data_IF_213264263500
#
_entry.id   IF_213264263500
#
_cell.length_a   1.000
_cell.length_b   1.000
_cell.length_c   1.000
_cell.angle_alpha   90.00
_cell.angle_beta   90.00
_cell.angle_gamma   90.00
#
_symmetry.space_group_name_H-M   'P 1'
#
loop_
_entity.id
_entity.type
_entity.pdbx_description
1 polymer ?
#
# COMPACT_ATOMS: atom_id res chain seq x y z
N UNK A 1 19.46 8.84 7.18
CA UNK A 1 20.32 9.83 6.86
C UNK A 1 19.48 9.94 5.43
N UNK A 2 19.07 11.83 5.48
CA UNK A 2 18.68 12.27 4.54
C UNK A 2 19.60 12.57 3.62
N UNK A 3 19.58 11.68 2.06
CA UNK A 3 20.69 11.68 1.56
C UNK A 3 20.41 12.78 -0.18
N UNK A 4 19.23 13.13 -0.64
CA UNK A 4 19.02 13.62 -1.46
C UNK A 4 17.88 14.86 -0.60
N UNK A 5 17.89 16.09 -0.83
CA UNK A 5 16.65 16.60 -0.80
C UNK A 5 16.98 18.22 -1.90
N UNK A 6 15.47 18.27 -2.37
CA UNK A 6 15.50 19.47 -3.11
C UNK A 6 13.89 19.71 -3.00
N UNK A 7 13.75 20.65 -4.15
CA UNK A 7 12.10 21.17 -3.73
C UNK A 7 11.13 20.20 -4.26
N UNK A 8 11.76 19.21 -4.94
CA UNK A 8 11.28 18.09 -5.19
C UNK A 8 10.83 16.80 -4.76
N UNK A 9 11.57 16.78 -4.08
CA UNK A 9 11.99 15.43 -3.46
C UNK A 9 13.21 15.00 -2.25
N UNK A 10 12.71 14.57 -1.26
CA UNK A 10 13.50 13.90 -0.20
C UNK A 10 13.96 12.47 -0.20
N UNK A 11 15.17 11.95 -0.72
CA UNK A 11 15.40 10.61 -0.14
C UNK A 11 16.57 10.16 0.87
N UNK A 12 15.68 9.25 1.60
CA UNK A 12 16.34 8.58 2.70
C UNK A 12 16.89 7.05 2.71
N UNK A 13 18.93 7.17 3.23
CA UNK A 13 19.21 5.85 3.00
C UNK A 13 18.89 5.24 4.33
N UNK A 14 18.18 4.16 4.21
CA UNK A 14 17.97 3.10 5.08
C UNK A 14 19.15 1.94 5.25
N UNK A 15 20.31 2.44 6.13
CA UNK A 15 20.92 2.11 6.67
C UNK A 15 21.88 0.39 7.12
N UNK A 16 20.45 0.52 7.75
CA UNK A 16 20.39 -0.92 8.16
C UNK A 16 19.87 -2.14 7.34
N UNK A 17 19.15 -1.38 6.51
CA UNK A 17 18.90 -2.46 5.67
C UNK A 17 19.26 -1.99 3.85
N UNK A 18 20.02 -3.37 3.77
CA UNK A 18 21.18 -3.88 2.90
C UNK A 18 20.65 -4.78 1.34
N UNK A 19 20.47 -3.79 0.41
CA UNK A 19 19.91 -4.28 -0.62
C UNK A 19 21.46 -5.12 -1.28
N UNK A 20 21.26 -6.10 -2.06
CA UNK A 20 22.49 -6.66 -2.48
C UNK A 20 22.53 -7.02 -3.94
N UNK A 21 23.26 -6.46 -4.71
CA UNK A 21 23.15 -6.93 -6.15
C UNK A 21 24.38 -7.52 -6.78
N UNK A 22 24.49 -8.06 -8.05
CA UNK A 22 25.54 -8.85 -8.92
C UNK A 22 27.05 -7.81 -8.62
N UNK A 23 26.90 -6.62 -8.71
CA UNK A 23 27.80 -5.46 -8.87
C UNK A 23 28.30 -4.91 -7.25
N UNK A 24 27.33 -5.07 -5.96
CA UNK A 24 27.64 -4.51 -5.30
C UNK A 24 26.63 -4.50 -4.16
N UNK A 25 26.68 -3.47 -3.17
CA UNK A 25 25.70 -3.63 -2.23
C UNK A 25 25.46 -1.89 -1.61
N UNK A 26 24.26 -1.83 -1.29
CA UNK A 26 23.98 -0.51 -0.82
C UNK A 26 22.50 -0.16 -0.50
N UNK A 27 22.52 0.75 0.37
CA UNK A 27 21.06 0.80 1.49
C UNK A 27 19.73 1.13 0.55
N UNK A 28 18.84 0.63 1.28
CA UNK A 28 17.21 0.89 0.60
C UNK A 28 17.15 2.05 0.48
N UNK A 29 16.77 2.71 -0.59
CA UNK A 29 16.38 4.40 -0.32
C UNK A 29 14.98 4.24 -0.58
N UNK A 30 14.53 4.93 0.85
CA UNK A 30 13.16 5.82 0.61
C UNK A 30 12.93 7.11 0.41
N UNK A 31 12.02 7.30 -0.27
CA UNK A 31 12.02 8.80 -0.80
C UNK A 31 10.27 9.00 -0.65
N UNK A 32 10.46 10.58 -1.06
CA UNK A 32 9.06 10.87 -0.68
C UNK A 32 9.11 12.49 -1.65
N UNK A 33 8.41 12.14 -2.87
CA UNK A 33 7.87 13.30 -3.26
C UNK A 33 7.19 14.79 -2.61
N UNK A 34 7.97 15.86 -3.56
CA UNK A 34 6.89 16.63 -3.11
C UNK A 34 5.49 16.88 -3.26
N UNK A 35 4.27 17.41 -2.32
CA UNK A 35 3.17 17.32 -2.48
C UNK A 35 2.49 18.06 -3.48
N UNK A 36 1.81 17.43 -3.88
CA UNK A 36 1.47 18.42 -5.40
C UNK A 36 -0.59 17.85 -5.26
N UNK A 37 -1.15 18.27 -6.38
CA UNK A 37 -2.68 18.52 -6.44
C UNK A 37 -3.14 16.97 -6.97
N UNK A 38 -3.97 16.31 -6.04
CA UNK A 38 -4.61 15.46 -6.50
C UNK A 38 -5.53 15.59 -6.95
N UNK A 39 -5.61 14.78 -8.64
CA UNK A 39 -6.43 14.98 -9.79
C UNK A 39 -7.63 14.17 -9.52
N UNK A 40 -7.26 12.61 -8.94
CA UNK A 40 -8.90 11.46 -8.79
C UNK A 40 -8.64 11.16 -10.20
N UNK A 41 -7.54 11.14 -11.27
CA UNK A 41 -7.82 10.07 -12.50
C UNK A 41 -6.95 9.13 -12.09
N UNK A 42 -7.53 7.58 -12.94
CA UNK A 42 -7.06 6.91 -12.99
C UNK A 42 -7.72 5.81 -11.85
N UNK A 43 -8.88 6.50 -11.28
CA UNK A 43 -9.83 5.18 -10.55
C UNK A 43 -11.26 5.25 -10.89
N UNK A 44 -11.49 4.03 -11.68
CA UNK A 44 -12.62 3.74 -11.94
C UNK A 44 -13.51 2.96 -10.63
N UNK A 45 -14.91 2.85 -11.78
CA UNK A 45 -15.67 2.97 -10.80
C UNK A 45 -15.21 0.95 -10.22
N UNK A 46 -14.44 0.34 -10.98
CA UNK A 46 -14.64 -0.94 -10.59
C UNK A 46 -13.18 -0.71 -9.53
N UNK A 47 -12.21 -0.06 -9.45
CA UNK A 47 -11.11 0.28 -8.65
C UNK A 47 -11.92 0.72 -7.58
N UNK A 48 -12.53 1.58 -7.33
CA UNK A 48 -13.28 2.18 -6.23
C UNK A 48 -13.89 1.03 -6.03
N UNK A 49 -14.67 0.22 -6.87
CA UNK A 49 -15.45 -0.60 -5.75
C UNK A 49 -14.94 -1.72 -5.05
N UNK A 50 -13.39 -2.06 -5.40
CA UNK A 50 -12.29 -2.97 -4.62
C UNK A 50 -11.88 -2.31 -3.27
N UNK A 51 -12.32 -1.18 -2.77
CA UNK A 51 -11.85 -0.57 -1.67
C UNK A 51 -12.62 -0.70 -0.43
N UNK A 52 -12.98 -2.15 0.09
CA UNK A 52 -13.35 -2.79 1.22
C UNK A 52 -12.86 -1.99 2.25
N UNK A 53 -11.61 -1.55 2.75
CA UNK A 53 -11.29 -1.15 3.67
C UNK A 53 -12.06 0.49 4.16
N UNK A 54 -12.42 1.05 3.12
CA UNK A 54 -12.30 2.44 2.90
C UNK A 54 -14.11 2.90 2.34
N UNK A 55 -14.95 1.87 2.43
CA UNK A 55 -15.99 1.64 2.11
C UNK A 55 -17.08 2.57 2.12
N UNK A 56 -17.11 3.27 3.44
CA UNK A 56 -18.07 4.65 3.71
C UNK A 56 -17.09 5.62 3.57
N UNK A 57 -15.85 5.62 3.52
CA UNK A 57 -14.95 7.06 3.52
C UNK A 57 -14.99 7.32 1.94
N UNK A 58 -14.34 6.52 1.04
CA UNK A 58 -13.67 6.43 0.04
C UNK A 58 -14.49 7.61 -0.88
N UNK A 59 -15.63 7.90 -1.30
CA UNK A 59 -16.34 8.97 -1.93
C UNK A 59 -15.84 10.14 -1.26
N UNK A 60 -15.84 10.26 -0.03
CA UNK A 60 -15.64 11.95 0.82
C UNK A 60 -14.07 11.76 0.46
N UNK A 61 -13.03 11.20 0.55
CA UNK A 61 -11.84 11.14 0.40
C UNK A 61 -11.40 11.58 -1.22
N UNK A 62 -12.26 10.64 -1.76
CA UNK A 62 -11.76 11.45 -3.31
C UNK A 62 -12.23 12.57 -3.70
N UNK A 63 -13.58 13.14 -2.93
CA UNK A 63 -14.35 14.16 -3.58
C UNK A 63 -13.60 15.63 -2.44
N UNK A 64 -12.33 15.20 -1.24
CA UNK A 64 -12.60 16.26 -0.36
C UNK A 64 -10.70 16.75 -0.57
N UNK A 65 -10.13 15.43 -0.82
CA UNK A 65 -8.81 15.63 -0.70
C UNK A 65 -8.20 15.74 -1.72
N UNK A 66 -7.36 17.05 -1.82
CA UNK A 66 -6.96 17.94 -3.01
C UNK A 66 -5.85 17.86 -3.37
N UNK A 67 -4.75 17.22 -2.14
CA UNK A 67 -3.39 17.17 -2.25
C UNK A 67 -3.28 15.81 -2.23
N UNK A 68 -1.89 15.38 -2.73
CA UNK A 68 -1.08 14.08 -2.44
C UNK A 68 0.17 13.81 -2.63
N UNK A 69 0.78 13.29 -1.48
CA UNK A 69 2.48 12.97 -1.37
C UNK A 69 2.00 11.57 -2.50
N UNK A 70 3.24 11.20 -2.99
CA UNK A 70 3.88 9.95 -3.33
C UNK A 70 5.47 9.27 -2.38
N UNK A 71 4.75 8.56 -1.58
CA UNK A 71 6.69 7.57 -1.35
C UNK A 71 6.68 6.29 -2.04
N UNK A 72 8.21 6.10 -1.66
CA UNK A 72 8.07 4.68 -2.46
C UNK A 72 9.49 4.08 -1.72
N UNK A 73 10.05 3.01 -1.61
CA UNK A 73 11.26 2.29 -1.42
C UNK A 73 11.55 2.11 -3.03
N UNK A 74 12.93 2.37 -3.21
CA UNK A 74 13.43 2.16 -4.22
C UNK A 74 15.06 1.00 -3.34
N UNK A 75 14.82 -0.25 -4.32
CA UNK A 75 16.02 -1.28 -4.32
C UNK A 75 15.85 -2.29 -3.41
N UNK A 76 14.62 -1.84 -2.46
CA UNK A 76 13.88 -2.98 -1.43
C UNK A 76 13.38 -4.09 -2.35
N UNK A 77 13.17 -4.67 -3.49
CA UNK A 77 12.89 -5.61 -3.65
C UNK A 77 14.25 -6.49 -4.25
N UNK A 78 15.69 -6.66 -3.35
CA UNK A 78 16.69 -6.85 -3.13
C UNK A 78 16.75 -7.58 -1.81
N UNK A 79 16.19 -6.85 -1.04
CA UNK A 79 16.25 -7.60 0.82
C UNK A 79 14.97 -8.84 1.08
N UNK A 80 15.29 -9.37 1.39
CA UNK A 80 14.15 -10.76 2.20
C UNK A 80 12.76 -10.09 2.48
N UNK A 81 12.02 -10.86 1.94
CA UNK A 81 10.32 -10.36 1.60
C UNK A 81 9.88 -9.78 2.98
N UNK A 82 10.38 -10.55 4.57
CA UNK A 82 9.81 -10.51 5.67
C UNK A 82 10.44 -8.87 6.58
N UNK A 83 12.08 -8.99 5.80
CA UNK A 83 12.46 -7.57 6.12
C UNK A 83 12.11 -6.58 5.20
N UNK A 84 11.60 -6.68 4.06
CA UNK A 84 10.93 -5.40 2.95
C UNK A 84 9.43 -5.20 3.76
N UNK A 85 9.18 -5.55 4.19
CA UNK A 85 7.64 -6.07 4.76
C UNK A 85 7.63 -5.03 5.92
N UNK A 86 8.59 -5.04 6.63
CA UNK A 86 8.91 -4.71 7.96
C UNK A 86 9.41 -3.02 7.73
N UNK A 87 10.24 -3.11 6.71
CA UNK A 87 10.72 -1.87 6.20
C UNK A 87 9.18 -1.11 5.80
N UNK A 88 8.65 -1.82 5.06
CA UNK A 88 7.59 -0.93 4.40
C UNK A 88 6.48 -0.47 4.97
N UNK A 89 6.14 -1.35 6.21
CA UNK A 89 5.00 -1.17 7.34
C UNK A 89 5.76 0.05 8.20
N UNK A 90 7.07 0.08 8.54
CA UNK A 90 7.75 1.17 9.45
C UNK A 90 7.90 2.92 8.73
N UNK A 91 8.21 2.47 7.69
CA UNK A 91 7.86 3.69 6.77
C UNK A 91 6.63 4.10 6.46
N UNK A 92 5.48 3.73 6.38
CA UNK A 92 4.32 4.27 6.32
C UNK A 92 3.67 4.67 7.56
N UNK A 93 4.17 4.20 8.81
CA UNK A 93 3.91 4.65 10.28
C UNK A 93 4.58 5.65 10.28
N UNK A 94 5.83 5.95 9.97
CA UNK A 94 6.51 7.34 9.36
C UNK A 94 6.18 8.54 9.14
N UNK A 95 5.47 7.74 7.29
CA UNK A 95 4.59 8.81 6.79
C UNK A 95 3.10 9.13 7.46
N UNK A 96 2.87 8.21 8.66
CA UNK A 96 1.45 8.78 8.98
C UNK A 96 1.48 9.89 10.42
N UNK A 97 2.96 9.40 10.85
CA UNK A 97 3.08 10.93 11.73
C UNK A 97 3.66 12.13 11.13
N UNK A 98 4.41 11.78 9.68
CA UNK A 98 5.21 13.47 8.97
C UNK A 98 4.16 13.87 8.71
N UNK A 99 2.75 13.24 8.37
CA UNK A 99 1.43 14.05 8.05
C UNK A 99 0.48 13.62 8.41
N UNK A 100 0.32 14.22 10.05
CA UNK A 100 -1.01 14.18 10.23
C UNK A 100 -1.98 14.81 10.27
N UNK A 101 -2.16 15.46 9.43
CA UNK A 101 -3.38 15.96 8.36
C UNK A 101 -3.59 14.92 7.27
N UNK A 102 -2.97 14.22 6.73
CA UNK A 102 -3.37 12.69 5.95
C UNK A 102 -4.50 12.29 6.70
N UNK A 103 -5.57 12.31 5.54
CA UNK A 103 -6.83 11.51 5.62
C UNK A 103 -6.68 9.64 5.25
N UNK A 104 -6.05 9.56 4.31
CA UNK A 104 -5.97 8.08 3.68
C UNK A 104 -4.76 7.98 3.06
N UNK A 105 -4.06 6.65 2.74
CA UNK A 105 -3.10 5.83 2.23
C UNK A 105 -3.69 5.07 1.70
N UNK A 106 -2.87 5.55 0.01
CA UNK A 106 -3.32 4.04 -1.46
C UNK A 106 -2.17 3.64 -1.58
N UNK A 107 -2.12 2.19 -1.37
CA UNK A 107 -1.25 1.37 -2.20
C UNK A 107 -1.41 0.86 -3.25
N UNK A 108 -0.66 1.60 -4.17
CA UNK A 108 -0.60 1.54 -6.01
C UNK A 108 -0.18 0.04 -6.61
N UNK A 109 0.15 -0.62 -5.52
CA UNK A 109 0.91 -2.23 -6.09
C UNK A 109 -0.75 -3.42 -5.84
N UNK A 110 -1.28 -2.86 -5.03
CA UNK A 110 -3.08 -3.88 -4.88
C UNK A 110 -4.20 -3.03 -4.83
N UNK A 111 -3.70 -1.57 -5.22
CA UNK A 111 -5.33 -0.81 -5.09
C UNK A 111 -6.28 -0.78 -4.11
N UNK A 112 -5.09 -0.83 -2.58
CA UNK A 112 -5.88 -0.76 -1.24
C UNK A 112 -5.88 0.73 -1.02
N UNK A 113 -7.31 0.96 -0.62
CA UNK A 113 -7.54 2.18 0.46
C UNK A 113 -7.90 1.99 1.71
N UNK A 114 -6.76 3.28 2.64
CA UNK A 114 -7.40 2.64 4.30
C UNK A 114 -7.44 4.17 4.51
N UNK A 115 -7.87 4.12 5.64
CA UNK A 115 -7.87 5.62 6.72
C UNK A 115 -6.50 5.72 7.71
N UNK A 116 -5.53 6.98 7.38
CA UNK A 116 -4.38 7.08 8.30
C UNK A 116 -4.40 7.09 9.74
N UNK A 117 -5.71 7.27 10.03
CA UNK A 117 -6.22 6.46 11.52
C UNK A 117 -5.63 5.30 11.97
N UNK A 118 -6.35 4.15 10.71
CA UNK A 118 -6.01 2.83 10.97
C UNK A 118 -4.47 2.76 11.29
N UNK A 119 -3.61 3.13 10.48
CA UNK A 119 -1.98 3.02 10.93
C UNK A 119 -1.59 3.66 12.39
N UNK A 120 -2.42 4.96 12.20
CA UNK A 120 -1.50 5.83 13.79
C UNK A 120 -2.69 5.03 14.94
N UNK A 121 -3.58 4.00 14.62
CA UNK A 121 -3.80 3.53 15.71
C UNK A 121 -2.38 2.02 16.81
N UNK A 122 -1.87 1.69 15.62
CA UNK A 122 -0.95 1.08 16.42
C UNK A 122 -1.56 -0.36 16.94
N UNK A 123 -2.93 -0.99 16.20
CA UNK A 123 -3.62 -1.68 16.58
C UNK A 123 -2.74 -3.51 16.16
N UNK A 124 -1.85 -3.47 15.21
CA UNK A 124 -1.29 -4.55 14.54
C UNK A 124 0.37 -4.39 14.63
N UNK A 125 0.77 -5.40 15.07
CA UNK A 125 2.39 -5.45 14.89
C UNK A 125 3.32 -6.36 14.50
N UNK A 126 4.21 -6.03 14.14
CA UNK A 126 5.10 -7.10 13.04
C UNK A 126 4.94 -7.22 11.55
N UNK A 127 5.18 -8.27 11.39
CA UNK A 127 5.38 -8.14 9.70
C UNK A 127 3.67 -8.04 9.08
N UNK A 128 2.31 -8.36 9.90
CA UNK A 128 0.99 -8.36 9.84
C UNK A 128 0.63 -7.01 9.51
N UNK A 129 1.46 -6.18 9.98
CA UNK A 129 0.81 -4.72 9.28
C UNK A 129 1.01 -4.42 7.78
N UNK A 130 2.32 -5.29 7.27
CA UNK A 130 2.42 -5.37 5.81
C UNK A 130 1.14 -6.16 4.98
N UNK A 131 0.41 -7.04 5.62
CA UNK A 131 -0.42 -7.97 5.10
C UNK A 131 -1.85 -6.84 5.27
N UNK A 132 -1.85 -6.38 6.25
CA UNK A 132 -2.97 -5.65 6.22
C UNK A 132 -3.30 -4.11 5.29
N UNK A 133 -1.81 -3.46 5.36
CA UNK A 133 -2.13 -2.29 4.64
C UNK A 133 -1.62 -2.67 2.90
N UNK A 134 -0.74 -3.36 2.71
CA UNK A 134 -0.06 -3.95 1.60
C UNK A 134 -0.80 -4.38 0.55
N UNK A 135 -1.89 -5.44 1.05
CA UNK A 135 -2.89 -6.55 0.48
C UNK A 135 -3.71 -6.21 0.39
N UNK A 136 -4.34 -6.70 -0.71
CA UNK A 136 -6.15 -6.07 -0.86
C UNK A 136 -6.54 -7.90 -1.11
N UNK A 137 -7.93 -7.92 -0.64
CA UNK A 137 -8.92 -9.22 -0.92
C UNK A 137 -9.88 -8.03 -1.96
N UNK A 138 -9.68 -8.46 -3.18
CA UNK A 138 -11.10 -8.63 -4.35
C UNK A 138 -11.95 -9.43 -4.33
N UNK A 139 -13.12 -9.13 -4.63
CA UNK A 139 -14.34 -9.92 -4.86
C UNK A 139 -14.93 -9.74 -5.89
N UNK A 140 -15.04 -10.62 -6.51
CA UNK A 140 -16.23 -10.51 -7.97
C UNK A 140 -17.21 -11.94 -8.11
N UNK A 141 -18.02 -11.06 -8.91
CA UNK A 141 -19.17 -12.43 -9.68
C UNK A 141 -18.41 -12.87 -10.67
N UNK A 142 -18.67 -14.24 -11.06
CA UNK A 142 -17.95 -14.63 -12.50
C UNK A 142 -19.45 -14.67 -13.76
N UNK A 143 -19.35 -13.76 -14.45
CA UNK A 143 -20.32 -13.79 -15.45
C UNK A 143 -21.17 -14.76 -16.20
N UNK A 144 -21.99 -15.04 -16.17
CA UNK A 144 -23.42 -15.89 -16.45
C UNK A 144 -23.19 -16.97 -16.39
N UNK A 145 -22.55 -17.19 -14.41
CA UNK A 145 -22.80 -18.40 -13.48
C UNK A 145 -23.33 -17.82 -12.55
N UNK A 146 -23.63 -18.38 -11.08
CA UNK A 146 -24.03 -17.97 -9.56
C UNK A 146 -22.44 -18.31 -8.58
N UNK A 147 -21.57 -18.27 -9.64
CA UNK A 147 -20.52 -18.40 -8.85
C UNK A 147 -19.48 -17.22 -8.47
N UNK A 148 -18.40 -17.65 -7.48
CA UNK A 148 -17.68 -16.43 -7.30
C UNK A 148 -16.27 -16.43 -6.74
N UNK A 149 -15.76 -15.14 -6.38
CA UNK A 149 -14.17 -15.74 -6.68
C UNK A 149 -13.74 -14.61 -5.80
N UNK A 150 -13.27 -15.08 -4.97
CA UNK A 150 -12.18 -14.09 -4.02
C UNK A 150 -10.67 -13.75 -4.69
N UNK A 151 -9.75 -13.31 -4.62
CA UNK A 151 -8.17 -13.03 -5.05
C UNK A 151 -7.49 -12.18 -4.10
N UNK A 152 -6.41 -12.64 -3.70
CA UNK A 152 -5.22 -11.32 -3.26
C UNK A 152 -4.58 -10.62 -4.37
N UNK A 153 -4.14 -9.50 -3.80
CA UNK A 153 -3.46 -8.47 -4.49
C UNK A 153 -2.24 -8.09 -3.78
N UNK A 154 -1.04 -8.17 -4.05
CA UNK A 154 -0.31 -7.34 -3.15
C UNK A 154 1.23 -8.16 -2.45
N UNK A 155 0.57 -9.66 -2.79
CA UNK A 155 1.75 -10.81 -1.82
C UNK A 155 3.07 -10.91 -3.00
N UNK A 156 3.52 -10.33 -3.88
CA UNK A 156 4.17 -10.49 -5.04
C UNK A 156 5.87 -10.11 -4.06
N UNK A 157 5.72 -8.96 -3.52
CA UNK A 157 6.71 -7.93 -2.48
C UNK A 157 7.04 -9.05 -1.86
N UNK A 158 5.88 -10.05 -1.20
CA UNK A 158 6.25 -11.39 -0.13
C UNK A 158 7.28 -12.73 -0.85
N UNK A 159 7.10 -12.54 -1.61
CA UNK A 159 7.76 -13.90 -2.41
C UNK A 159 6.17 -14.82 -2.87
N UNK A 160 5.19 -14.56 -2.59
CA UNK A 160 4.22 -15.46 -1.99
C UNK A 160 3.06 -14.95 -3.22
N UNK A 161 2.51 -16.32 -4.12
CA UNK A 161 1.82 -16.23 -4.63
C UNK A 161 0.51 -15.67 -4.54
N UNK A 162 -0.25 -15.19 -5.22
CA UNK A 162 -1.92 -14.78 -5.43
C UNK A 162 -2.62 -15.57 -4.63
N UNK A 163 -3.36 -15.56 -3.56
CA UNK A 163 -4.70 -16.67 -3.45
C UNK A 163 -5.74 -16.43 -4.21
N UNK A 164 -6.45 -17.49 -4.34
CA UNK A 164 -7.50 -17.53 -5.46
C UNK A 164 -8.29 -18.36 -5.10
N UNK A 165 -9.88 -18.32 -4.83
CA UNK A 165 -10.93 -18.93 -3.95
C UNK A 165 -12.12 -18.98 -4.87
N UNK A 166 -12.65 -20.00 -5.12
CA UNK A 166 -13.66 -20.40 -5.67
C UNK A 166 -14.71 -20.46 -5.01
N UNK A 167 -15.97 -20.14 -4.89
CA UNK A 167 -17.16 -20.70 -4.23
C UNK A 167 -18.61 -20.72 -4.91
N UNK A 168 -19.76 -21.41 -4.07
CA UNK A 168 -20.91 -20.72 -4.61
C UNK A 168 -21.82 -21.16 -3.71
N UNK A 169 -22.91 -20.34 -4.16
CA UNK A 169 -23.88 -19.99 -2.69
C UNK A 169 -24.04 -19.40 -1.56
N UNK A 170 -22.65 -18.76 -1.39
CA UNK A 170 -22.59 -17.75 -0.24
C UNK A 170 -22.48 -16.76 -0.64
N UNK A 171 -23.29 -15.88 0.29
CA UNK A 171 -23.29 -14.17 0.34
C UNK A 171 -22.06 -14.15 1.56
N UNK A 172 -21.54 -12.98 0.78
CA UNK A 172 -20.48 -12.48 1.60
C UNK A 172 -20.83 -11.64 2.91
N UNK A 173 -20.66 -12.56 3.80
CA UNK A 173 -20.99 -11.85 5.48
C UNK A 173 -20.13 -11.01 5.82
N UNK A 174 -20.35 -9.83 6.04
CA UNK A 174 -19.49 -9.07 6.50
C UNK A 174 -19.73 -8.67 8.16
#
# INVERSE_FOLDING_TARGET
>A
ECFCYDKKMAGFAAQEHIAEFKDGKCPVQLMVMKCDKFKGKGFDAFLMSQMWDCQEDRERIFRECKYQVVATDMLAAALPALERANLDADFLEALAELYPTCEAFYFQSCGKLFLAEDVRSHQIEGSDRFIRFGVNVRFFNIEGTEDMLIDTVGMSPLFLPALQYHFHNMAPNW
#
